data_IF_449500340457
#
_entry.id   IF_449500340457
#
_cell.length_a   1.000
_cell.length_b   1.000
_cell.length_c   1.000
_cell.angle_alpha   90.00
_cell.angle_beta   90.00
_cell.angle_gamma   90.00
#
_symmetry.space_group_name_H-M   'P 1'
#
loop_
_entity.id
_entity.type
_entity.pdbx_description
1 polymer ?
#
# COMPACT_ATOMS: atom_id res chain seq x y z
N UNK A 1 -8.88 0.92 -23.93
CA UNK A 1 -9.98 0.86 -22.51
C UNK A 1 -9.71 1.08 -21.63
N UNK A 2 -9.83 1.94 -20.24
CA UNK A 2 -9.84 1.83 -18.81
C UNK A 2 -10.87 0.49 -18.57
N UNK A 3 -10.82 -0.78 -18.05
CA UNK A 3 -11.41 -1.51 -17.49
C UNK A 3 -12.50 -1.09 -16.60
N UNK A 4 -13.48 -1.15 -17.15
CA UNK A 4 -14.43 -1.26 -15.51
C UNK A 4 -14.58 -2.07 -14.80
N UNK A 5 -13.93 -1.17 -13.59
CA UNK A 5 -14.62 -2.51 -12.23
C UNK A 5 -15.85 -2.58 -11.77
N UNK A 6 -16.87 -3.34 -12.29
CA UNK A 6 -18.47 -3.17 -11.42
C UNK A 6 -18.15 -2.75 -10.12
N UNK A 7 -18.88 -2.36 -9.46
CA UNK A 7 -19.21 -1.75 -7.81
C UNK A 7 -19.75 -3.41 -7.37
N UNK A 8 -20.43 -4.07 -7.71
CA UNK A 8 -21.03 -5.47 -7.73
C UNK A 8 -19.60 -6.41 -7.38
N UNK A 9 -18.73 -6.39 -8.26
CA UNK A 9 -17.78 -6.75 -7.95
C UNK A 9 -16.62 -6.46 -6.37
N UNK A 10 -16.53 -5.44 -6.20
CA UNK A 10 -15.41 -4.43 -5.26
C UNK A 10 -16.64 -5.03 -3.78
N UNK A 11 -17.49 -4.94 -3.97
CA UNK A 11 -18.50 -5.35 -2.56
C UNK A 11 -18.37 -6.83 -2.56
N UNK A 12 -17.60 -7.61 -3.36
CA UNK A 12 -17.28 -8.87 -3.06
C UNK A 12 -15.97 -9.07 -2.51
N UNK A 13 -15.07 -7.91 -1.97
CA UNK A 13 -13.53 -8.08 -1.83
C UNK A 13 -13.94 -7.90 0.16
N UNK A 14 -12.90 -9.16 0.62
CA UNK A 14 -12.85 -9.10 1.91
C UNK A 14 -11.85 -8.07 2.18
N UNK A 15 -12.84 -6.99 2.63
CA UNK A 15 -11.67 -5.13 2.90
C UNK A 15 -12.28 -5.76 4.72
N UNK A 16 -11.36 -5.49 5.02
CA UNK A 16 -11.40 -5.68 6.84
C UNK A 16 -11.76 -4.18 7.25
N UNK A 17 -12.71 -4.02 7.54
CA UNK A 17 -13.68 -3.04 8.19
C UNK A 17 -12.92 -2.50 9.91
N UNK A 18 -12.46 -1.02 9.82
CA UNK A 18 -11.12 -0.88 10.70
C UNK A 18 -12.18 -0.47 12.29
N UNK A 19 -11.78 -0.89 13.39
CA UNK A 19 -12.54 -0.36 14.85
C UNK A 19 -11.95 0.47 15.29
N UNK A 20 -12.26 1.95 15.17
CA UNK A 20 -11.64 3.34 15.44
C UNK A 20 -12.02 3.57 16.80
N UNK A 21 -12.94 2.64 17.72
CA UNK A 21 -13.21 2.55 19.33
C UNK A 21 -11.79 1.47 19.52
N UNK A 22 -11.10 0.65 19.07
CA UNK A 22 -9.88 -0.20 19.47
C UNK A 22 -8.96 1.03 19.39
N UNK A 23 -7.73 1.24 20.03
CA UNK A 23 -6.82 2.31 20.24
C UNK A 23 -5.68 1.30 19.35
N UNK A 24 -5.40 0.39 19.36
CA UNK A 24 -4.33 -1.12 18.98
C UNK A 24 -4.91 -0.30 16.77
N UNK A 25 -5.98 -0.76 16.87
CA UNK A 25 -6.19 -0.97 15.06
C UNK A 25 -6.10 0.31 14.33
N UNK A 26 -6.67 1.64 15.72
CA UNK A 26 -6.61 3.06 14.92
C UNK A 26 -5.00 3.34 14.69
N UNK A 27 -4.27 2.71 15.34
CA UNK A 27 -3.10 3.37 15.73
C UNK A 27 -2.33 2.52 14.45
N UNK A 28 -2.71 1.65 13.98
CA UNK A 28 -2.47 1.07 12.75
C UNK A 28 -2.84 1.12 11.50
N UNK A 29 -4.34 1.86 11.23
CA UNK A 29 -4.63 2.59 10.50
C UNK A 29 -4.13 3.83 10.10
N UNK A 30 -3.53 4.45 11.27
CA UNK A 30 -2.77 6.16 11.32
C UNK A 30 -1.53 6.09 10.90
N UNK A 31 -0.70 4.62 11.01
CA UNK A 31 0.28 4.39 10.59
C UNK A 31 0.31 3.94 9.04
N UNK A 32 -0.46 3.20 8.55
CA UNK A 32 -0.62 2.92 7.08
C UNK A 32 -1.24 4.15 6.31
N UNK A 33 -1.97 5.37 6.85
CA UNK A 33 -2.17 6.52 6.25
C UNK A 33 -1.12 7.10 5.93
N UNK A 34 -0.68 7.69 6.72
CA UNK A 34 1.56 7.99 6.81
C UNK A 34 2.28 7.53 6.08
N UNK A 35 2.50 6.13 5.33
CA UNK A 35 3.11 5.42 4.48
C UNK A 35 2.36 5.66 3.59
N UNK A 36 1.21 5.88 2.96
CA UNK A 36 0.03 5.92 1.84
C UNK A 36 0.57 7.62 1.43
N UNK A 37 0.33 8.54 2.43
CA UNK A 37 0.78 9.96 2.03
C UNK A 37 2.13 10.11 2.39
N UNK A 38 2.97 9.35 2.46
CA UNK A 38 4.32 9.94 2.40
C UNK A 38 4.53 9.47 0.61
N UNK A 39 4.02 8.28 0.12
CA UNK A 39 3.81 7.29 -1.25
C UNK A 39 3.20 8.32 -2.02
N UNK A 40 2.19 8.93 -1.96
CA UNK A 40 1.76 10.18 -2.75
C UNK A 40 2.46 11.09 -2.95
N UNK A 41 3.16 11.77 -1.56
CA UNK A 41 4.15 12.78 -2.13
C UNK A 41 5.25 12.48 -3.00
N UNK A 42 5.95 11.31 -2.52
CA UNK A 42 7.36 10.97 -3.47
C UNK A 42 6.65 11.00 -4.78
N UNK A 43 5.51 10.21 -5.38
CA UNK A 43 5.20 10.76 -6.86
C UNK A 43 4.81 11.45 -7.79
N UNK A 44 4.20 12.49 -6.86
CA UNK A 44 4.40 13.81 -7.04
C UNK A 44 5.80 14.72 -7.56
N UNK A 45 6.63 14.15 -6.19
CA UNK A 45 7.99 14.90 -6.71
C UNK A 45 8.66 13.82 -7.95
N UNK A 46 8.55 12.96 -7.60
CA UNK A 46 8.82 12.01 -9.23
C UNK A 46 8.82 12.86 -10.60
N UNK A 47 7.19 12.61 -10.22
CA UNK A 47 6.58 13.20 -11.57
C UNK A 47 6.85 14.56 -11.99
N UNK A 48 7.45 16.09 -10.98
CA UNK A 48 7.97 17.01 -11.32
C UNK A 48 9.55 16.50 -11.55
N UNK A 49 10.12 15.93 -10.86
CA UNK A 49 11.41 15.95 -11.31
C UNK A 49 11.92 15.54 -13.11
N UNK A 50 13.12 16.52 -12.83
CA UNK A 50 13.60 16.71 -14.44
C UNK A 50 15.05 16.18 -14.58
N UNK A 51 15.86 15.59 -13.22
CA UNK A 51 16.94 15.02 -12.78
C UNK A 51 17.06 13.68 -12.83
N UNK A 52 17.43 12.98 -13.82
CA UNK A 52 17.50 10.93 -14.28
C UNK A 52 18.28 11.13 -12.63
N UNK A 53 19.11 11.62 -11.59
CA UNK A 53 19.56 10.65 -10.77
C UNK A 53 18.71 11.01 -9.42
N UNK A 54 17.96 12.43 -9.25
CA UNK A 54 16.88 12.50 -8.48
C UNK A 54 15.55 11.79 -8.78
N UNK A 55 14.96 11.59 -10.06
CA UNK A 55 14.09 10.11 -9.94
C UNK A 55 14.62 8.95 -10.00
N UNK A 56 15.89 8.74 -9.85
CA UNK A 56 16.37 7.30 -9.52
C UNK A 56 15.86 6.97 -7.43
N UNK A 57 16.54 8.53 -7.49
CA UNK A 57 16.68 8.34 -5.66
C UNK A 57 14.79 8.50 -5.51
N UNK A 58 14.03 8.81 -5.45
CA UNK A 58 12.27 8.82 -5.69
C UNK A 58 12.09 7.49 -5.91
N UNK A 59 12.28 6.90 -7.30
CA UNK A 59 11.87 5.59 -7.27
C UNK A 59 12.22 4.61 -5.74
N UNK A 60 13.27 4.56 -5.90
CA UNK A 60 14.27 3.61 -4.19
C UNK A 60 13.08 4.22 -3.25
N UNK A 61 13.12 5.57 -2.81
CA UNK A 61 12.03 5.70 -1.87
C UNK A 61 10.41 5.18 -1.96
N UNK A 62 10.32 5.41 -3.35
CA UNK A 62 8.79 4.53 -3.54
C UNK A 62 8.93 3.17 -3.33
N UNK A 63 10.02 2.67 -3.67
CA UNK A 63 9.71 1.09 -3.49
C UNK A 63 10.15 0.91 -2.14
N UNK A 64 10.78 1.84 -1.43
CA UNK A 64 10.69 1.36 0.14
C UNK A 64 9.52 1.31 0.99
N UNK A 65 9.00 2.51 0.65
CA UNK A 65 7.89 3.07 0.80
C UNK A 65 6.56 1.69 1.04
N UNK A 66 6.94 0.87 -0.02
CA UNK A 66 5.72 0.06 -1.22
C UNK A 66 6.19 -1.11 -0.42
N UNK A 67 6.80 -1.49 0.32
CA UNK A 67 7.25 -2.23 0.71
C UNK A 67 7.09 -2.58 2.31
N UNK A 68 6.76 -1.32 3.17
CA UNK A 68 6.67 -0.93 4.10
C UNK A 68 4.97 -0.78 4.10
N UNK A 69 3.91 -0.84 3.25
CA UNK A 69 2.70 -0.56 2.96
C UNK A 69 2.37 -1.88 2.82
N UNK A 70 2.69 -2.87 2.21
CA UNK A 70 2.78 -4.86 2.13
C UNK A 70 3.19 -4.81 3.15
N UNK A 71 3.61 -5.01 3.74
CA UNK A 71 4.19 -5.58 5.31
C UNK A 71 3.21 -5.70 6.21
N UNK A 72 2.72 -4.02 6.34
CA UNK A 72 1.77 -3.39 6.98
C UNK A 72 0.42 -4.38 7.22
N UNK A 73 0.31 -4.35 5.85
CA UNK A 73 -1.04 -5.17 5.12
C UNK A 73 -0.89 -6.96 5.43
N UNK A 74 0.15 -7.14 5.70
CA UNK A 74 0.29 -8.71 5.40
C UNK A 74 0.45 -8.44 7.24
N UNK A 75 0.73 -8.28 7.80
CA UNK A 75 0.09 -8.13 9.56
C UNK A 75 -1.20 -8.10 9.85
N UNK A 76 -1.69 -6.72 9.00
CA UNK A 76 -3.36 -6.72 9.12
C UNK A 76 -3.80 -8.10 9.13
N UNK A 77 -3.48 -8.51 7.93
CA UNK A 77 -4.36 -9.54 7.66
C UNK A 77 -3.90 -10.77 8.11
N UNK A 78 -2.56 -11.05 8.79
CA UNK A 78 -2.52 -12.04 9.63
C UNK A 78 -1.93 -13.37 8.48
N UNK A 79 -0.93 -12.84 7.61
CA UNK A 79 -0.73 -13.93 6.60
C UNK A 79 0.63 -14.49 7.26
N UNK A 80 0.74 -15.93 6.51
CA UNK A 80 1.97 -16.55 7.15
C UNK A 80 3.13 -16.17 6.20
N UNK A 81 4.18 -16.41 6.39
CA UNK A 81 5.30 -16.69 5.17
C UNK A 81 4.80 -16.74 4.06
N UNK A 82 4.17 -18.51 4.01
CA UNK A 82 3.81 -19.26 3.24
C UNK A 82 2.90 -18.25 2.22
N UNK A 83 2.28 -17.82 2.92
CA UNK A 83 0.67 -16.93 2.11
C UNK A 83 1.28 -15.97 1.85
N UNK A 84 2.19 -15.19 2.17
CA UNK A 84 2.92 -13.73 1.21
C UNK A 84 3.54 -14.26 -0.11
N UNK A 85 4.06 -15.37 0.36
CA UNK A 85 5.22 -15.53 -1.00
C UNK A 85 3.94 -15.79 -2.05
N UNK A 86 2.74 -16.64 -2.03
CA UNK A 86 1.33 -17.01 -3.20
C UNK A 86 1.29 -15.39 -3.16
N UNK A 87 1.17 -14.60 -2.37
CA UNK A 87 0.66 -13.27 -3.09
C UNK A 87 1.60 -12.94 -3.95
N UNK A 88 2.94 -12.68 -3.32
CA UNK A 88 3.84 -12.06 -4.06
C UNK A 88 4.60 -12.80 -5.83
N UNK A 89 4.33 -14.26 -5.96
CA UNK A 89 4.07 -15.14 -7.03
C UNK A 89 2.96 -14.33 -7.96
N UNK A 90 1.96 -14.06 -7.66
CA UNK A 90 1.23 -13.76 -8.25
C UNK A 90 0.02 -14.90 -9.27
N UNK A 91 -0.17 -16.00 -8.03
CA UNK A 91 -0.74 -17.58 -8.66
C UNK A 91 -2.28 -17.30 -8.94
#
# INVERSE_FOLDING_TARGET
>A
MLAQVKPTLLSKLPIRTIDFSNPEDKSQHDKLVSLVERMLDLQKQLAAAKLPQKKTVLNRQIEVTDRQIDEMVYELYGLTEEEIEIVDSGI
#
